data_IF_923578893888
#
_entry.id   IF_923578893888
#
_cell.length_a   1.000
_cell.length_b   1.000
_cell.length_c   1.000
_cell.angle_alpha   90.00
_cell.angle_beta   90.00
_cell.angle_gamma   90.00
#
_symmetry.space_group_name_H-M   'P 1'
#
loop_
_entity.id
_entity.type
_entity.pdbx_description
1 polymer ?
#
# COMPACT_ATOMS: atom_id res chain seq x y z
N UNK A 1 -12.26 -7.00 3.92
CA UNK A 1 -11.60 -7.12 2.74
C UNK A 1 -10.61 -5.43 2.73
N UNK A 2 -9.46 -5.96 3.33
CA UNK A 2 -8.62 -4.40 3.46
C UNK A 2 -8.24 -3.87 1.66
N UNK A 3 -8.87 -2.59 1.88
CA UNK A 3 -8.55 -1.58 0.79
C UNK A 3 -7.22 -0.60 0.61
N UNK A 4 -6.62 -0.46 -0.34
CA UNK A 4 -5.14 0.03 -0.76
C UNK A 4 -5.92 2.00 -0.08
N UNK A 5 -5.19 2.84 0.96
CA UNK A 5 -5.68 4.30 1.22
C UNK A 5 -4.10 4.92 0.72
N UNK A 6 -4.79 5.89 0.14
CA UNK A 6 -3.62 6.72 0.02
C UNK A 6 -3.00 7.41 0.77
N UNK A 7 -1.32 7.42 0.56
CA UNK A 7 -0.34 7.61 1.82
C UNK A 7 -0.36 6.69 3.28
N UNK A 8 -0.73 5.28 3.05
CA UNK A 8 -0.76 4.35 3.94
C UNK A 8 0.69 3.59 3.93
N UNK A 9 1.38 3.33 4.58
CA UNK A 9 2.47 1.80 4.19
C UNK A 9 2.02 0.27 4.48
N UNK A 10 2.72 -0.30 3.57
CA UNK A 10 2.45 -1.67 3.36
C UNK A 10 4.13 -2.66 3.67
N UNK A 11 3.31 -3.50 4.05
CA UNK A 11 4.84 -4.63 3.94
C UNK A 11 4.95 -5.44 2.44
N UNK A 12 5.89 -5.57 2.24
CA UNK A 12 5.48 -6.30 0.55
C UNK A 12 6.21 -7.80 0.57
N UNK A 13 5.89 -8.99 0.31
CA UNK A 13 6.51 -9.87 0.50
C UNK A 13 8.35 -10.22 -0.06
N UNK A 14 9.27 -10.47 0.52
CA UNK A 14 10.50 -10.25 0.50
C UNK A 14 11.38 -8.76 0.24
N UNK A 15 10.73 -8.13 1.14
CA UNK A 15 10.62 -6.71 1.46
C UNK A 15 11.16 -6.46 2.89
N UNK A 16 12.18 -6.32 3.64
CA UNK A 16 12.35 -5.82 4.72
C UNK A 16 11.65 -5.14 5.45
N UNK A 17 11.69 -3.64 4.38
CA UNK A 17 11.41 -2.24 4.75
C UNK A 17 9.22 -2.22 4.23
N UNK A 18 9.04 -1.42 4.96
CA UNK A 18 7.01 -0.83 4.37
C UNK A 18 7.74 -0.07 3.46
N UNK A 19 6.60 0.18 2.57
CA UNK A 19 6.66 0.93 1.05
C UNK A 19 5.69 1.41 1.48
N UNK A 20 5.67 3.18 0.99
CA UNK A 20 4.68 4.00 1.05
C UNK A 20 3.79 3.77 -0.43
N UNK A 21 2.72 3.75 0.11
CA UNK A 21 1.69 3.78 -0.74
C UNK A 21 1.27 5.36 -1.32
N UNK A 22 0.79 5.30 -3.17
CA UNK A 22 0.47 6.55 -3.48
C UNK A 22 -0.31 6.47 -4.54
N UNK A 23 -1.34 7.17 -4.30
CA UNK A 23 -2.27 6.56 -5.31
C UNK A 23 -2.25 7.77 -6.82
N UNK A 24 -1.84 7.58 -7.92
CA UNK A 24 -1.98 7.76 -8.82
C UNK A 24 -3.17 8.86 -9.54
N UNK A 25 -2.49 10.43 -9.44
CA UNK A 25 -3.43 11.33 -9.84
C UNK A 25 -4.64 11.03 -10.91
N UNK A 26 -4.16 10.90 -11.98
CA UNK A 26 -4.54 10.12 -13.36
C UNK A 26 -5.57 9.22 -13.48
N UNK A 27 -5.20 8.53 -12.38
CA UNK A 27 -5.72 6.72 -12.46
C UNK A 27 -6.13 6.33 -10.70
N UNK A 28 -7.34 7.32 -10.21
CA UNK A 28 -7.48 6.91 -8.96
C UNK A 28 -7.51 5.32 -8.49
N UNK A 29 -7.97 4.32 -9.52
CA UNK A 29 -7.86 3.01 -8.96
C UNK A 29 -6.80 2.28 -8.56
N UNK A 30 -5.60 2.76 -8.96
CA UNK A 30 -4.27 2.58 -9.49
C UNK A 30 -3.27 2.89 -7.98
N UNK A 31 -2.87 2.54 -7.58
CA UNK A 31 -1.58 2.56 -6.25
C UNK A 31 -0.73 1.96 -6.37
N UNK A 32 0.65 3.04 -6.54
CA UNK A 32 2.05 2.86 -6.66
C UNK A 32 2.54 2.52 -5.58
N UNK A 33 3.31 1.58 -4.72
CA UNK A 33 4.06 0.85 -4.20
C UNK A 33 5.40 0.68 -4.31
N UNK A 34 6.31 1.42 -4.26
CA UNK A 34 7.75 1.53 -4.71
C UNK A 34 7.52 1.46 -6.56
N UNK A 35 8.49 0.60 -7.12
CA UNK A 35 8.00 0.73 -8.68
C UNK A 35 6.62 -0.26 -8.93
N UNK A 36 6.12 -0.44 -8.21
CA UNK A 36 5.24 -1.38 -8.88
C UNK A 36 3.69 -0.80 -8.24
N UNK A 37 2.82 -1.16 -9.62
CA UNK A 37 1.64 -0.77 -9.42
C UNK A 37 0.49 -1.92 -9.14
N UNK A 38 -0.42 -1.35 -8.12
CA UNK A 38 -1.45 -2.36 -7.66
C UNK A 38 -3.22 -2.10 -8.08
N UNK A 39 -4.22 -2.42 -7.89
CA UNK A 39 -5.39 -2.44 -7.86
C UNK A 39 -5.78 -1.70 -6.60
N UNK A 40 -7.01 -0.90 -6.37
CA UNK A 40 -7.14 -0.97 -5.09
C UNK A 40 -7.55 -1.94 -4.18
N UNK A 41 -7.84 -3.17 -4.19
CA UNK A 41 -7.93 -4.13 -3.55
C UNK A 41 -6.84 -5.40 -2.96
N UNK A 42 -5.14 -4.20 -3.42
CA UNK A 42 -3.80 -4.64 -3.20
C UNK A 42 -3.69 -5.76 -3.96
N UNK A 43 -3.96 -6.34 -4.81
CA UNK A 43 -3.55 -7.38 -6.05
C UNK A 43 -2.48 -6.44 -7.08
N UNK A 44 -1.69 -6.89 -7.13
CA UNK A 44 -0.82 -6.69 -8.58
C UNK A 44 -1.74 -6.29 -9.95
N UNK A 45 -1.33 -5.63 -10.71
CA UNK A 45 -1.66 -4.96 -11.95
C UNK A 45 -0.74 -6.14 -13.12
N UNK A 46 -1.35 -6.80 -14.03
CA UNK A 46 -1.08 -7.38 -15.05
C UNK A 46 0.39 -7.16 -15.85
N UNK A 47 0.61 -6.06 -15.73
CA UNK A 47 1.83 -5.26 -16.09
C UNK A 47 2.87 -5.40 -15.61
N UNK A 48 2.98 -5.99 -14.15
CA UNK A 48 3.75 -6.43 -13.51
C UNK A 48 3.65 -7.73 -12.42
N UNK A 49 4.04 -8.73 -13.53
CA UNK A 49 3.87 -9.96 -13.35
C UNK A 49 4.74 -10.36 -11.91
N UNK A 50 5.94 -10.02 -11.83
CA UNK A 50 6.94 -9.85 -10.59
C UNK A 50 6.50 -8.74 -9.17
N UNK A 51 5.77 -8.48 -9.19
CA UNK A 51 5.61 -7.47 -8.21
C UNK A 51 5.37 -8.06 -6.85
N UNK A 52 5.90 -8.36 -5.67
CA UNK A 52 5.61 -8.86 -4.43
C UNK A 52 3.99 -8.51 -4.03
N UNK A 53 3.64 -9.74 -3.12
CA UNK A 53 2.48 -9.55 -2.68
C UNK A 53 2.48 -8.40 -1.17
N UNK A 54 1.37 -7.73 -1.10
CA UNK A 54 1.12 -7.40 -0.35
C UNK A 54 1.02 -8.40 1.21
N UNK A 55 1.87 -7.98 2.30
CA UNK A 55 1.50 -8.85 3.14
C UNK A 55 0.84 -8.25 4.55
N UNK A 56 0.61 -6.78 4.68
CA UNK A 56 0.05 -5.91 5.56
C UNK A 56 0.06 -4.41 5.21
N UNK A 57 -1.37 -3.87 5.54
CA UNK A 57 -1.69 -2.61 5.19
C UNK A 57 -1.21 -1.55 6.26
N UNK A 58 -0.41 -1.38 7.26
CA UNK A 58 -0.14 -0.32 8.24
C UNK A 58 -1.17 1.23 7.76
N UNK A 59 -2.41 0.79 8.22
CA UNK A 59 -2.81 2.62 7.76
C UNK A 59 -2.52 3.99 8.41
N UNK A 60 -2.74 5.07 7.81
CA UNK A 60 -1.58 6.02 8.45
C UNK A 60 -2.36 6.50 10.06
N UNK A 61 -1.78 6.10 10.90
CA UNK A 61 -1.99 6.13 12.28
C UNK A 61 -2.66 7.62 12.26
N UNK A 62 -3.87 7.72 12.16
CA UNK A 62 -4.44 9.11 12.60
C UNK A 62 -4.01 10.04 13.61
N UNK A 63 -3.69 10.67 13.32
CA UNK A 63 -2.67 12.18 14.71
C UNK A 63 -3.91 12.44 15.78
N UNK A 64 -3.51 11.44 16.71
CA UNK A 64 -4.76 11.40 18.15
C UNK A 64 -4.95 9.91 18.70
N UNK A 65 -3.87 9.27 18.99
CA UNK A 65 -4.60 8.30 20.00
C UNK A 65 -3.08 8.33 21.15
N UNK A 66 -2.43 9.15 21.47
CA UNK A 66 -1.30 8.77 22.62
C UNK A 66 -1.97 8.80 23.71
N UNK A 67 -1.46 7.37 23.85
CA UNK A 67 -1.50 6.36 25.28
C UNK A 67 -1.77 7.18 26.25
N UNK A 68 -2.70 6.44 27.08
CA UNK A 68 -2.53 6.83 28.43
C UNK A 68 -3.31 5.84 29.45
N UNK A 69 -2.18 5.05 30.07
CA UNK A 69 -2.36 3.79 31.28
C UNK A 69 -4.11 3.86 31.71
#
# INVERSE_FOLDING_TARGET
MDKLYDCCWVELEGDMRPQLVIRKRLKPAIYAVGEWLYAECGSPLSHNPEAPRILSIQAPLGHGRRASR
#
